data_IF_489376156107
#
_entry.id   IF_489376156107
#
_cell.length_a   1.000
_cell.length_b   1.000
_cell.length_c   1.000
_cell.angle_alpha   90.00
_cell.angle_beta   90.00
_cell.angle_gamma   90.00
#
_symmetry.space_group_name_H-M   'P 1'
#
loop_
_entity.id
_entity.type
_entity.pdbx_description
1 polymer ?
#
# COMPACT_ATOMS: atom_id res chain seq x y z
N UNK A 1 35.78 7.03 2.90
CA UNK A 1 34.70 6.07 3.70
C UNK A 1 33.51 7.04 2.68
N UNK A 2 32.55 5.64 2.49
CA UNK A 2 31.53 6.69 1.41
C UNK A 2 30.69 7.72 2.55
N UNK A 3 29.97 8.67 2.44
CA UNK A 3 29.22 9.72 3.04
C UNK A 3 28.00 8.30 3.48
N UNK A 4 27.27 8.49 4.96
CA UNK A 4 26.41 8.12 5.37
C UNK A 4 25.27 7.95 4.62
N UNK A 5 24.88 9.44 3.68
CA UNK A 5 23.80 9.17 2.88
C UNK A 5 24.02 7.85 1.35
N UNK A 6 24.92 8.48 0.49
CA UNK A 6 25.60 7.21 -0.49
C UNK A 6 25.53 5.71 0.30
N UNK A 7 25.90 5.59 1.49
CA UNK A 7 25.84 3.97 1.80
C UNK A 7 24.06 3.41 1.73
N UNK A 8 23.66 4.59 2.56
CA UNK A 8 21.76 4.25 2.80
C UNK A 8 21.41 4.18 1.17
N UNK A 9 21.52 5.19 0.10
CA UNK A 9 21.21 4.65 -0.71
C UNK A 9 21.93 3.25 -1.98
N UNK A 10 22.98 3.12 -1.60
CA UNK A 10 23.19 1.67 -2.43
C UNK A 10 22.28 0.70 -1.85
N UNK A 11 22.01 0.05 -0.27
CA UNK A 11 21.79 -0.66 0.07
C UNK A 11 19.91 -0.43 -0.78
N UNK A 12 19.85 0.79 -1.20
CA UNK A 12 18.37 0.87 -1.95
C UNK A 12 17.13 1.82 -0.77
N UNK A 13 17.69 2.64 -0.28
CA UNK A 13 16.66 3.41 1.17
C UNK A 13 15.58 4.75 0.22
N UNK A 14 15.10 4.86 -0.16
CA UNK A 14 14.48 5.92 -1.02
C UNK A 14 14.89 7.25 -0.07
N UNK A 15 15.34 8.48 -0.93
CA UNK A 15 16.14 9.50 -0.71
C UNK A 15 15.63 9.93 0.66
N UNK A 16 14.17 10.13 0.49
CA UNK A 16 13.25 10.66 2.07
C UNK A 16 13.73 9.92 3.10
N UNK A 17 13.45 8.86 3.48
CA UNK A 17 13.76 7.95 4.47
C UNK A 17 15.58 7.63 4.63
N UNK A 18 16.26 7.93 3.56
CA UNK A 18 18.00 8.26 3.68
C UNK A 18 18.37 9.14 4.45
N UNK A 19 18.02 10.66 3.92
CA UNK A 19 18.04 11.76 4.93
C UNK A 19 17.38 12.03 5.93
N UNK A 20 16.37 11.26 6.14
CA UNK A 20 15.35 11.84 7.80
C UNK A 20 16.19 10.98 8.57
N UNK A 21 17.28 9.06 7.56
CA UNK A 21 17.45 8.66 8.70
C UNK A 21 18.80 9.61 9.67
N UNK A 22 19.82 10.04 8.26
CA UNK A 22 21.09 10.63 8.77
C UNK A 22 20.68 11.80 10.00
N UNK A 23 19.37 12.43 9.69
CA UNK A 23 19.37 13.41 10.78
C UNK A 23 18.98 12.71 12.44
N UNK A 24 19.23 11.43 12.53
CA UNK A 24 18.83 10.99 13.83
C UNK A 24 20.22 10.04 13.74
N UNK A 25 21.49 10.61 14.56
CA UNK A 25 22.72 10.18 14.91
C UNK A 25 22.80 8.59 15.68
N UNK A 26 21.92 8.37 16.28
CA UNK A 26 21.67 7.16 16.91
C UNK A 26 21.47 5.86 15.91
N UNK A 27 20.23 6.50 14.70
CA UNK A 27 20.08 5.21 14.08
C UNK A 27 20.56 5.49 12.93
N UNK A 28 21.04 6.26 12.67
CA UNK A 28 22.39 6.47 11.54
C UNK A 28 23.82 5.71 11.66
N UNK A 29 24.31 5.86 13.28
CA UNK A 29 25.41 4.85 13.20
C UNK A 29 24.94 3.27 13.80
N UNK A 30 24.06 2.89 14.22
CA UNK A 30 23.02 2.05 14.09
C UNK A 30 23.34 1.00 12.83
N UNK A 31 22.58 1.65 11.75
CA UNK A 31 22.28 1.40 10.19
C UNK A 31 23.70 0.86 9.93
N UNK A 32 24.82 2.00 9.89
CA UNK A 32 26.08 1.90 9.17
C UNK A 32 26.56 0.68 9.82
N UNK A 33 26.31 0.91 11.20
CA UNK A 33 27.59 -0.65 11.56
C UNK A 33 26.63 -1.96 11.23
N UNK A 34 25.15 -2.43 10.96
CA UNK A 34 24.31 -3.66 10.89
C UNK A 34 24.86 -3.77 8.94
N UNK A 35 24.89 -2.24 8.15
CA UNK A 35 25.69 -2.48 6.97
C UNK A 35 26.79 -3.16 6.55
N UNK A 36 27.49 -2.84 7.53
CA UNK A 36 29.15 -3.31 7.43
C UNK A 36 29.11 -4.84 7.99
N UNK A 37 28.19 -5.03 8.93
CA UNK A 37 27.73 -6.18 9.53
C UNK A 37 27.44 -7.70 8.48
N UNK A 38 26.48 -6.82 8.00
CA UNK A 38 25.62 -7.50 6.76
C UNK A 38 26.65 -7.91 5.75
N UNK A 39 27.62 -7.10 5.45
CA UNK A 39 28.57 -7.14 4.35
C UNK A 39 27.91 -6.40 2.97
N UNK A 40 27.14 -5.54 3.21
CA UNK A 40 26.22 -5.14 2.14
C UNK A 40 26.79 -3.38 2.00
N UNK A 41 28.02 -3.01 2.45
CA UNK A 41 28.37 -1.75 2.05
C UNK A 41 28.47 -1.59 0.73
N UNK A 42 28.70 -2.28 -0.42
CA UNK A 42 28.79 -2.38 -1.89
C UNK A 42 27.53 -1.88 -2.18
N UNK A 43 26.23 -2.56 -1.84
CA UNK A 43 25.41 -2.10 -2.08
C UNK A 43 24.40 -3.36 -2.47
N UNK A 44 22.75 -3.68 -2.25
CA UNK A 44 21.73 -4.79 -2.01
C UNK A 44 20.78 -4.88 -3.08
N UNK A 45 20.05 -5.63 -3.04
CA UNK A 45 18.58 -5.17 -3.77
C UNK A 45 17.73 -4.44 -2.71
N UNK A 46 17.02 -3.43 -2.95
CA UNK A 46 15.85 -2.62 -2.25
C UNK A 46 14.72 -3.34 -1.42
N UNK A 47 14.72 -4.69 -1.43
CA UNK A 47 13.88 -5.77 -0.49
C UNK A 47 14.72 -5.85 0.55
N UNK A 48 16.44 -6.38 0.33
CA UNK A 48 16.86 -6.38 0.93
C UNK A 48 17.33 -4.89 2.39
N UNK A 49 17.71 -4.14 1.66
CA UNK A 49 17.87 -2.77 2.49
C UNK A 49 16.77 -2.40 3.19
N UNK A 50 15.33 -2.33 3.00
CA UNK A 50 14.84 -2.06 3.67
C UNK A 50 14.34 -3.21 4.90
N UNK A 51 14.87 -4.20 5.08
CA UNK A 51 14.53 -5.72 5.85
C UNK A 51 16.27 -5.34 6.52
N UNK A 52 16.95 -4.77 5.92
CA UNK A 52 18.23 -4.38 7.11
C UNK A 52 17.59 -3.30 7.64
N UNK A 53 17.54 -2.40 7.13
CA UNK A 53 16.87 -1.16 7.55
C UNK A 53 15.98 -1.07 8.83
N UNK A 54 14.83 -2.19 8.76
CA UNK A 54 13.94 -2.62 9.64
C UNK A 54 14.37 -3.50 11.21
N UNK A 55 15.98 -4.19 11.00
CA UNK A 55 16.69 -4.81 11.74
C UNK A 55 17.33 -4.04 12.58
N UNK A 56 18.21 -2.72 11.73
CA UNK A 56 18.59 -1.45 12.62
C UNK A 56 17.68 -0.48 13.44
N UNK A 57 16.72 -0.58 12.93
CA UNK A 57 15.82 0.21 13.70
C UNK A 57 15.22 -0.84 15.08
N UNK A 58 14.42 -2.17 14.48
CA UNK A 58 13.50 -3.15 15.67
C UNK A 58 14.21 -3.98 16.29
N UNK A 59 15.87 -3.90 15.90
CA UNK A 59 16.16 -5.12 16.46
C UNK A 59 16.09 -4.89 18.53
N UNK A 60 16.16 -6.15 19.18
CA UNK A 60 16.08 -6.11 20.55
C UNK A 60 17.54 -6.26 21.05
N UNK A 61 17.90 -5.24 22.03
CA UNK A 61 19.55 -5.15 22.69
C UNK A 61 19.86 -6.37 23.14
N UNK A 62 18.59 -7.15 23.93
CA UNK A 62 18.82 -8.31 24.49
C UNK A 62 19.30 -9.35 23.68
N UNK A 63 19.28 -9.66 22.49
CA UNK A 63 19.29 -10.31 21.44
C UNK A 63 20.74 -10.38 20.25
N UNK A 64 21.53 -9.28 20.97
CA UNK A 64 22.81 -8.73 19.94
C UNK A 64 23.54 -9.62 19.00
N UNK A 65 23.75 -10.74 20.05
CA UNK A 65 24.64 -12.32 20.02
C UNK A 65 24.48 -12.73 18.38
N UNK A 66 23.25 -12.67 18.34
CA UNK A 66 22.20 -13.55 17.05
C UNK A 66 21.85 -12.56 16.03
N UNK A 67 22.36 -11.39 16.29
CA UNK A 67 21.84 -9.93 14.58
C UNK A 67 23.09 -10.66 13.47
N UNK A 68 24.75 -11.04 13.57
CA UNK A 68 24.88 -11.43 12.44
C UNK A 68 24.16 -12.72 11.78
N UNK A 69 24.05 -13.79 12.34
CA UNK A 69 22.72 -14.55 12.00
C UNK A 69 21.28 -14.50 11.43
N UNK A 70 20.84 -13.78 11.69
CA UNK A 70 20.01 -12.71 11.45
C UNK A 70 20.11 -12.17 9.71
N UNK A 71 21.40 -11.31 10.02
CA UNK A 71 21.81 -10.49 8.59
C UNK A 71 21.98 -11.78 7.56
N UNK A 72 22.88 -12.97 7.76
CA UNK A 72 23.13 -13.81 6.79
C UNK A 72 21.58 -14.73 6.37
N UNK A 73 21.02 -14.93 7.09
CA UNK A 73 20.09 -15.33 6.21
C UNK A 73 18.65 -14.05 5.67
N UNK A 74 18.83 -12.96 6.12
CA UNK A 74 18.30 -11.76 4.87
C UNK A 74 18.88 -11.41 3.88
N UNK A 75 20.67 -11.70 3.81
CA UNK A 75 21.35 -11.57 2.62
C UNK A 75 20.94 -12.73 1.60
N UNK A 76 20.84 -14.06 2.26
CA UNK A 76 21.08 -15.37 1.75
C UNK A 76 19.32 -15.72 0.70
N UNK A 77 18.80 -14.19 1.09
CA UNK A 77 16.93 -14.47 0.78
C UNK A 77 16.82 -15.68 1.57
N UNK A 78 17.13 -16.12 2.77
CA UNK A 78 15.94 -16.87 3.45
C UNK A 78 14.88 -16.15 4.22
N UNK A 79 15.01 -14.82 4.80
CA UNK A 79 14.22 -14.26 4.76
C UNK A 79 13.61 -13.20 4.15
N UNK A 80 12.49 -13.11 3.35
CA UNK A 80 12.28 -12.44 2.34
C UNK A 80 11.28 -11.47 2.79
N UNK A 81 10.85 -11.88 3.27
CA UNK A 81 9.23 -11.18 3.97
C UNK A 81 9.27 -9.98 5.51
N UNK A 82 8.80 -8.91 5.06
CA UNK A 82 8.30 -8.53 6.50
C UNK A 82 8.22 -9.19 7.66
N UNK A 83 7.07 -9.94 7.28
CA UNK A 83 6.19 -10.98 8.18
C UNK A 83 7.27 -11.94 8.84
N UNK A 84 8.16 -12.65 7.65
CA UNK A 84 9.20 -13.94 8.40
C UNK A 84 10.11 -12.77 9.20
N UNK A 85 10.40 -11.28 9.00
CA UNK A 85 11.56 -10.58 9.84
C UNK A 85 10.81 -10.40 10.85
N UNK A 86 9.91 -9.96 11.41
CA UNK A 86 9.18 -9.37 12.55
C UNK A 86 8.47 -11.09 13.41
N UNK A 87 8.75 -12.16 12.51
CA UNK A 87 8.65 -13.23 13.42
C UNK A 87 9.86 -13.94 14.00
N UNK A 88 11.08 -13.88 13.09
CA UNK A 88 12.22 -13.87 13.75
C UNK A 88 12.94 -12.62 14.67
N UNK A 89 12.88 -11.27 14.60
CA UNK A 89 13.08 -10.82 15.97
C UNK A 89 11.91 -10.99 16.91
N UNK A 90 10.76 -11.09 16.74
CA UNK A 90 10.09 -11.86 18.36
C UNK A 90 10.57 -12.82 18.54
N UNK A 91 11.03 -13.99 17.87
CA UNK A 91 11.94 -15.38 18.60
C UNK A 91 13.31 -14.66 19.01
N UNK A 92 14.02 -13.64 18.32
CA UNK A 92 15.27 -13.51 19.00
C UNK A 92 15.11 -12.88 20.57
N UNK A 93 14.41 -12.04 20.28
CA UNK A 93 14.14 -10.94 21.43
C UNK A 93 13.89 -11.85 22.40
N UNK A 94 12.67 -13.30 22.68
CA UNK A 94 12.27 -14.16 23.32
C UNK A 94 13.57 -15.36 23.83
N UNK A 95 14.68 -15.57 23.02
CA UNK A 95 15.60 -16.45 23.20
C UNK A 95 16.88 -15.03 24.05
N UNK A 96 16.79 -14.23 24.03
CA UNK A 96 17.74 -13.22 24.40
C UNK A 96 19.23 -13.44 24.11
N UNK A 97 19.77 -14.01 25.02
CA UNK A 97 21.13 -14.35 24.91
C UNK A 97 21.55 -15.72 24.77
N UNK A 98 20.64 -16.69 25.15
CA UNK A 98 20.48 -18.26 25.08
C UNK A 98 21.29 -18.41 23.97
N UNK A 99 21.52 -19.70 23.82
CA UNK A 99 22.29 -20.47 22.13
C UNK A 99 21.22 -20.40 21.41
N UNK A 100 21.12 -20.27 19.99
CA UNK A 100 20.17 -20.42 19.58
C UNK A 100 19.89 -21.35 18.69
N UNK A 101 18.91 -22.05 18.98
CA UNK A 101 17.96 -23.59 18.20
C UNK A 101 17.95 -23.49 16.66
N UNK A 102 18.73 -23.21 15.66
CA UNK A 102 18.41 -23.10 14.24
C UNK A 102 17.44 -23.86 13.25
N UNK A 103 16.71 -24.68 14.11
CA UNK A 103 15.58 -25.28 13.49
C UNK A 103 14.42 -24.42 13.94
N UNK A 104 14.26 -24.71 15.55
CA UNK A 104 13.52 -24.08 15.69
C UNK A 104 13.10 -22.53 15.54
N UNK A 105 14.24 -21.90 14.99
CA UNK A 105 14.52 -20.54 14.83
C UNK A 105 14.09 -20.77 12.71
N UNK A 106 14.57 -21.49 12.19
CA UNK A 106 13.76 -21.49 11.04
C UNK A 106 12.33 -21.94 10.32
N UNK A 107 12.13 -22.71 11.83
CA UNK A 107 10.29 -23.11 11.63
C UNK A 107 9.47 -21.97 11.95
N UNK A 108 9.96 -21.21 12.89
CA UNK A 108 9.14 -20.04 13.87
C UNK A 108 9.28 -18.89 12.79
N UNK A 109 10.38 -18.57 11.39
CA UNK A 109 10.23 -17.55 10.88
C UNK A 109 9.67 -18.10 9.55
N UNK A 110 8.99 -19.02 9.47
CA UNK A 110 8.54 -19.37 7.82
C UNK A 110 9.68 -20.05 7.08
N UNK A 111 11.32 -20.10 7.43
CA UNK A 111 12.31 -20.06 6.28
C UNK A 111 11.55 -21.57 5.52
N UNK A 112 11.76 -21.19 4.16
CA UNK A 112 11.49 -22.69 3.41
C UNK A 112 10.27 -22.63 3.09
N UNK A 113 8.87 -22.16 3.56
CA UNK A 113 7.92 -22.30 3.43
C UNK A 113 7.63 -21.32 2.41
N UNK A 114 6.91 -21.99 0.83
CA UNK A 114 6.47 -21.13 -0.09
C UNK A 114 5.69 -21.32 -0.59
N UNK A 115 4.08 -20.22 -0.04
CA UNK A 115 2.69 -20.54 -0.14
C UNK A 115 2.56 -20.29 -2.20
N UNK A 116 1.95 -21.04 -2.15
CA UNK A 116 1.60 -21.54 -3.82
C UNK A 116 0.33 -20.53 -3.92
N UNK A 117 0.17 -19.84 -5.09
CA UNK A 117 -1.09 -19.29 -5.30
C UNK A 117 -2.50 -20.34 -4.97
N UNK A 118 -2.37 -21.38 -5.55
CA UNK A 118 -3.13 -22.21 -5.02
C UNK A 118 -4.07 -22.23 -3.48
N UNK A 119 -2.94 -22.26 -2.76
CA UNK A 119 -3.07 -22.93 -1.72
C UNK A 119 -3.98 -21.26 -1.03
N UNK A 120 -2.94 -19.59 -1.33
CA UNK A 120 -4.21 -18.62 -1.24
C UNK A 120 -5.35 -18.71 -1.70
N UNK A 121 -5.32 -19.01 -2.77
CA UNK A 121 -6.73 -19.09 -3.46
C UNK A 121 -7.75 -19.97 -2.75
N UNK A 122 -7.32 -21.43 -2.14
CA UNK A 122 -8.22 -22.44 -1.30
C UNK A 122 -8.57 -21.29 0.03
N UNK A 123 -7.65 -21.13 0.66
CA UNK A 123 -7.70 -20.02 1.99
C UNK A 123 -8.83 -18.89 1.82
N UNK A 124 -8.95 -18.09 0.61
CA UNK A 124 -9.70 -17.00 0.61
C UNK A 124 -10.98 -17.91 0.18
N UNK A 125 -11.12 -18.66 -0.20
CA UNK A 125 -12.56 -19.29 -0.67
C UNK A 125 -13.30 -20.03 0.71
N UNK A 126 -12.38 -20.53 1.55
CA UNK A 126 -12.47 -20.92 2.83
C UNK A 126 -13.30 -19.61 3.46
N UNK A 127 -12.47 -18.98 4.05
CA UNK A 127 -12.78 -17.46 4.86
C UNK A 127 -14.02 -16.62 4.39
N UNK A 128 -14.45 -16.80 2.69
CA UNK A 128 -15.04 -16.22 2.22
C UNK A 128 -16.57 -17.24 2.32
N UNK A 129 -16.59 -17.95 1.88
CA UNK A 129 -17.79 -19.22 2.29
C UNK A 129 -18.09 -19.41 3.55
N UNK A 130 -16.83 -19.44 4.58
CA UNK A 130 -17.68 -19.39 6.20
C UNK A 130 -18.14 -17.66 6.48
N UNK A 131 -17.74 -17.03 5.80
CA UNK A 131 -18.56 -15.70 5.76
C UNK A 131 -19.32 -15.65 5.20
N UNK A 132 -19.74 -15.91 4.55
CA UNK A 132 -20.93 -16.03 3.08
C UNK A 132 -22.08 -15.20 3.51
N UNK A 133 -23.16 -15.46 4.39
CA UNK A 133 -24.19 -14.86 5.36
C UNK A 133 -24.02 -13.56 5.28
N UNK A 134 -22.72 -13.44 6.11
CA UNK A 134 -22.81 -11.97 6.28
C UNK A 134 -22.38 -11.20 5.66
N UNK A 135 -21.91 -12.07 4.48
CA UNK A 135 -21.31 -10.80 3.20
C UNK A 135 -22.20 -10.42 2.59
N UNK A 136 -23.30 -11.42 2.31
CA UNK A 136 -24.69 -11.24 1.43
C UNK A 136 -25.27 -10.03 1.79
N UNK A 137 -25.82 -10.38 3.48
CA UNK A 137 -26.01 -9.21 4.60
C UNK A 137 -25.61 -7.27 4.33
N UNK A 138 -23.77 -7.74 4.42
CA UNK A 138 -23.80 -5.84 4.84
C UNK A 138 -22.82 -5.84 3.05
N UNK A 139 -22.98 -6.51 2.26
CA UNK A 139 -22.51 -6.45 1.31
C UNK A 139 -21.35 -5.85 1.43
N UNK A 140 -20.85 -4.32 0.18
CA UNK A 140 -20.11 -3.65 0.65
C UNK A 140 -19.59 -3.61 1.92
N UNK A 141 -20.58 -3.08 3.04
CA UNK A 141 -19.88 -2.44 4.63
C UNK A 141 -19.42 -3.91 5.02
N UNK A 142 -19.25 -4.98 4.77
CA UNK A 142 -18.47 -6.03 5.10
C UNK A 142 -16.82 -5.40 5.60
N UNK A 143 -16.64 -6.11 6.58
CA UNK A 143 -15.00 -5.49 7.10
C UNK A 143 -13.96 -6.82 6.55
N UNK A 144 -13.68 -5.98 5.20
CA UNK A 144 -12.76 -7.04 4.21
C UNK A 144 -11.55 -7.31 5.17
N UNK A 145 -11.08 -6.28 5.99
CA UNK A 145 -9.44 -6.16 6.86
C UNK A 145 -9.91 -7.71 8.32
N UNK A 146 -10.97 -7.96 8.08
CA UNK A 146 -11.26 -8.95 9.48
C UNK A 146 -11.10 -9.84 8.18
N UNK A 147 -12.05 -10.07 7.25
CA UNK A 147 -11.66 -11.40 6.26
C UNK A 147 -10.12 -11.48 6.07
N UNK A 148 -9.80 -10.65 5.59
CA UNK A 148 -8.19 -10.68 5.05
C UNK A 148 -7.45 -11.30 6.70
N UNK A 149 -7.74 -10.89 7.80
CA UNK A 149 -7.23 -11.25 9.26
C UNK A 149 -7.10 -12.47 9.11
N UNK A 150 -8.39 -13.17 8.68
CA UNK A 150 -8.73 -14.71 8.54
C UNK A 150 -7.54 -15.43 7.98
N UNK A 151 -7.87 -14.91 7.12
CA UNK A 151 -7.12 -15.73 6.21
C UNK A 151 -5.50 -15.68 6.51
N UNK A 152 -4.72 -14.66 7.17
CA UNK A 152 -3.18 -14.00 7.29
C UNK A 152 -3.01 -15.04 8.71
N UNK A 153 -4.12 -15.49 9.14
CA UNK A 153 -4.41 -16.95 10.66
C UNK A 153 -3.76 -18.08 9.89
N UNK A 154 -4.28 -18.14 9.02
CA UNK A 154 -4.21 -19.63 8.29
C UNK A 154 -2.66 -19.48 7.55
N UNK A 155 -1.97 -18.23 6.96
CA UNK A 155 -1.03 -18.62 5.91
C UNK A 155 -0.36 -17.28 5.97
N UNK A 156 0.29 -17.59 7.27
CA UNK A 156 0.90 -16.51 8.15
C UNK A 156 1.69 -15.50 7.11
N UNK A 157 2.94 -16.61 6.45
CA UNK A 157 3.50 -16.00 5.18
C UNK A 157 3.20 -15.88 3.87
N UNK A 158 1.75 -16.18 3.13
CA UNK A 158 1.50 -15.85 1.74
C UNK A 158 1.60 -14.24 1.78
N UNK A 159 1.99 -13.77 0.62
CA UNK A 159 1.92 -12.83 0.23
C UNK A 159 0.79 -11.64 0.15
N UNK A 160 0.75 -10.98 1.20
CA UNK A 160 -0.47 -9.85 1.74
C UNK A 160 -1.25 -9.16 -0.03
N UNK A 161 -0.67 -8.92 -0.72
CA UNK A 161 -0.67 -8.28 -1.94
C UNK A 161 -1.72 -9.54 -2.67
N UNK A 162 -0.99 -10.66 -3.09
CA UNK A 162 -1.77 -11.53 -3.65
C UNK A 162 -3.25 -11.51 -3.29
N UNK A 163 -3.31 -12.31 -1.36
CA UNK A 163 -4.61 -12.30 -0.91
C UNK A 163 -5.44 -11.55 -1.01
N UNK A 164 -4.78 -9.98 -1.50
CA UNK A 164 -5.88 -9.41 -1.13
C UNK A 164 -6.33 -8.89 -2.29
N UNK A 165 -5.80 -8.69 -3.62
CA UNK A 165 -6.16 -9.15 -5.12
C UNK A 165 -7.09 -10.34 -5.03
N UNK A 166 -6.81 -11.06 -5.00
CA UNK A 166 -7.82 -12.22 -4.88
C UNK A 166 -9.06 -12.36 -3.89
N UNK A 167 -9.11 -11.79 -2.25
CA UNK A 167 -10.20 -11.40 -1.52
C UNK A 167 -11.25 -10.31 -2.64
N UNK A 168 -10.49 -9.17 -3.15
CA UNK A 168 -11.21 -8.11 -3.79
C UNK A 168 -12.00 -8.73 -4.99
N UNK A 169 -11.31 -9.94 -5.79
CA UNK A 169 -12.14 -10.63 -6.96
C UNK A 169 -12.95 -11.23 -6.24
N UNK A 170 -12.87 -12.17 -5.41
CA UNK A 170 -13.85 -12.84 -5.09
C UNK A 170 -14.98 -12.43 -3.98
N UNK A 171 -14.96 -10.80 -3.69
CA UNK A 171 -15.77 -9.89 -3.28
C UNK A 171 -16.69 -9.09 -4.17
N UNK A 172 -16.46 -9.26 -5.36
CA UNK A 172 -16.79 -8.54 -6.39
C UNK A 172 -17.37 -9.81 -7.16
N UNK A 173 -17.04 -10.80 -7.47
CA UNK A 173 -17.77 -12.54 -7.91
C UNK A 173 -19.10 -12.53 -7.02
N UNK A 174 -19.39 -12.28 -5.67
CA UNK A 174 -20.25 -12.55 -4.70
C UNK A 174 -21.34 -11.26 -4.78
N UNK A 175 -20.80 -10.26 -4.67
CA UNK A 175 -21.63 -9.06 -5.20
C UNK A 175 -21.88 -8.36 -6.02
N UNK A 176 -21.30 -8.19 -6.90
CA UNK A 176 -21.57 -7.62 -8.42
C UNK A 176 -21.11 -6.10 -8.12
N UNK A 177 -22.13 -5.42 -8.51
CA UNK A 177 -21.18 -3.76 -8.74
C UNK A 177 -21.78 -3.01 -7.42
N UNK A 178 -21.12 -2.07 -6.82
CA UNK A 178 -21.57 -1.04 -6.09
C UNK A 178 -23.26 -0.73 -6.32
N UNK A 179 -24.01 -0.66 -4.99
CA UNK A 179 -25.24 0.24 -5.46
C UNK A 179 -25.21 1.43 -4.70
N UNK A 180 -26.19 2.19 -4.70
CA UNK A 180 -26.41 3.81 -3.93
C UNK A 180 -26.80 3.18 -2.64
N UNK A 181 -27.49 1.82 -2.36
CA UNK A 181 -27.51 1.49 -1.27
C UNK A 181 -26.27 0.74 -0.37
N UNK A 182 -25.09 0.36 -0.96
CA UNK A 182 -23.96 0.32 -0.33
C UNK A 182 -23.47 1.32 0.62
N UNK A 183 -23.51 2.67 0.28
CA UNK A 183 -23.30 4.18 0.36
C UNK A 183 -24.02 4.59 2.02
N UNK A 184 -25.19 3.64 2.26
CA UNK A 184 -26.32 4.70 3.07
C UNK A 184 -25.53 3.83 4.62
N UNK A 185 -25.52 4.64 5.44
CA UNK A 185 -24.73 3.97 6.61
C UNK A 185 -26.17 3.16 7.34
N UNK A 186 -26.05 2.10 8.00
CA UNK A 186 -26.98 1.42 8.81
C UNK A 186 -27.76 2.19 9.52
N UNK A 187 -29.27 1.87 9.73
CA UNK A 187 -30.04 2.09 10.91
C UNK A 187 -29.59 1.25 11.69
N UNK A 188 -29.31 1.82 13.15
CA UNK A 188 -29.21 0.50 14.36
C UNK A 188 -29.79 0.03 14.93
N UNK A 189 -30.19 -1.33 14.15
CA UNK A 189 -30.90 -2.24 15.09
C UNK A 189 -30.18 -2.50 15.86
N UNK A 190 -31.18 -2.57 17.55
CA UNK A 190 -30.70 -2.70 18.76
C UNK A 190 -30.10 -4.48 18.49
N UNK A 191 -29.08 -4.94 18.86
CA UNK A 191 -29.07 -6.54 19.38
C UNK A 191 -27.99 -6.12 20.32
N UNK A 192 -28.45 -6.41 22.24
CA UNK A 192 -27.74 -6.27 22.94
C UNK A 192 -26.32 -6.70 23.46
N UNK A 193 -25.79 -6.24 23.91
CA UNK A 193 -24.30 -6.37 24.48
C UNK A 193 -24.73 -6.54 26.15
N UNK A 194 -24.05 -7.66 26.55
CA UNK A 194 -23.34 -7.73 28.19
C UNK A 194 -22.26 -7.04 28.41
N UNK A 195 -22.56 -6.43 29.61
CA UNK A 195 -21.50 -5.09 29.67
C UNK A 195 -20.08 -4.68 29.80
N UNK A 196 -19.68 -3.56 29.78
CA UNK A 196 -18.08 -2.84 29.41
C UNK A 196 -17.47 -3.40 31.27
N UNK A 197 -15.86 -3.61 30.49
CA UNK A 197 -15.09 -3.54 31.51
C UNK A 197 -14.49 -1.66 30.57
N UNK A 198 -14.25 -1.04 31.56
CA UNK A 198 -14.29 0.12 31.35
C UNK A 198 -12.63 0.18 31.52
N UNK A 199 -11.23 0.65 31.37
CA UNK A 199 -9.94 1.57 31.53
C UNK A 199 -9.83 2.56 30.81
N UNK A 200 -9.96 3.43 31.45
CA UNK A 200 -9.42 4.87 30.70
C UNK A 200 -7.95 5.35 30.74
N UNK A 201 -7.45 5.88 30.29
CA UNK A 201 -6.29 6.58 29.61
C UNK A 201 -6.04 7.29 28.24
N UNK A 202 -6.27 7.96 28.38
CA UNK A 202 -6.18 9.38 28.05
C UNK A 202 -5.22 10.02 26.71
N UNK A 203 -5.54 10.69 26.01
CA UNK A 203 -5.22 11.30 24.70
C UNK A 203 -3.53 11.09 24.02
N UNK A 204 -3.70 10.29 23.33
CA UNK A 204 -2.68 10.19 22.50
C UNK A 204 -2.29 11.25 21.54
N UNK A 205 -2.37 12.49 21.12
CA UNK A 205 -1.66 13.07 20.69
C UNK A 205 -1.60 12.65 19.16
N UNK A 206 -2.52 13.02 17.86
CA UNK A 206 -2.01 12.73 16.69
C UNK A 206 -0.55 13.27 16.61
N UNK A 207 0.47 12.48 15.72
CA UNK A 207 1.70 12.71 15.43
C UNK A 207 0.92 13.86 13.75
N UNK A 208 1.34 15.14 14.18
CA UNK A 208 1.30 16.14 12.94
C UNK A 208 1.34 14.76 11.47
N UNK A 209 0.97 14.85 10.64
CA UNK A 209 1.56 14.66 9.60
C UNK A 209 2.55 15.70 8.58
N UNK A 210 3.99 15.39 8.30
CA UNK A 210 4.47 16.55 7.50
C UNK A 210 3.32 16.69 6.34
N UNK A 211 3.95 18.39 6.06
CA UNK A 211 2.62 18.44 4.78
C UNK A 211 2.88 17.80 3.91
N UNK A 212 1.90 17.15 3.58
CA UNK A 212 1.03 16.41 2.48
C UNK A 212 1.23 17.04 1.40
N UNK A 213 1.66 18.48 1.05
CA UNK A 213 0.94 19.53 -0.17
C UNK A 213 2.00 19.65 -1.27
N UNK A 214 2.93 18.21 -1.33
CA UNK A 214 3.53 18.72 -2.60
C UNK A 214 3.38 16.77 -3.09
N UNK A 215 3.42 16.55 -4.66
CA UNK A 215 2.80 15.12 -5.08
C UNK A 215 1.86 14.93 -4.88
N UNK A 216 0.88 15.42 -5.36
CA UNK A 216 -0.57 14.70 -5.85
C UNK A 216 -0.08 15.09 -7.41
N UNK A 217 0.35 14.48 -8.31
CA UNK A 217 0.54 14.56 -9.39
C UNK A 217 -0.59 14.96 -9.97
N UNK A 218 -1.95 14.64 -9.79
CA UNK A 218 -3.54 15.17 -10.47
C UNK A 218 -3.55 16.63 -10.14
N UNK A 219 -2.68 17.30 -8.84
CA UNK A 219 -3.24 18.70 -9.02
C UNK A 219 -3.19 19.76 -10.19
N UNK A 220 -2.24 19.46 -10.90
CA UNK A 220 -1.99 20.42 -12.22
C UNK A 220 -3.14 20.42 -13.37
N UNK A 221 -3.55 19.42 -12.92
CA UNK A 221 -5.30 19.67 -13.49
C UNK A 221 -6.50 20.70 -13.29
N UNK A 222 -7.27 21.09 -14.23
CA UNK A 222 -8.19 21.86 -13.26
C UNK A 222 -9.40 21.12 -12.81
N UNK A 223 -10.21 21.88 -11.52
CA UNK A 223 -11.41 21.36 -11.17
C UNK A 223 -12.15 21.49 -12.15
N UNK A 224 -13.58 20.57 -12.07
CA UNK A 224 -14.68 20.55 -13.27
C UNK A 224 -15.30 21.90 -13.29
N UNK A 225 -15.20 22.68 -11.99
CA UNK A 225 -16.10 23.58 -11.78
C UNK A 225 -15.41 24.98 -12.99
N UNK A 226 -14.00 24.97 -12.80
CA UNK A 226 -13.25 25.66 -13.57
C UNK A 226 -13.43 25.60 -15.64
N UNK A 227 -14.24 24.19 -16.11
CA UNK A 227 -14.48 24.30 -17.34
C UNK A 227 -15.45 25.87 -17.99
N UNK A 228 -16.34 26.69 -17.00
CA UNK A 228 -16.65 27.98 -17.23
C UNK A 228 -15.59 28.95 -17.79
N UNK A 229 -14.79 28.85 -17.57
CA UNK A 229 -13.58 30.26 -17.65
C UNK A 229 -12.98 29.96 -18.85
N UNK A 230 -12.70 30.66 -19.58
CA UNK A 230 -12.00 30.99 -20.65
C UNK A 230 -10.73 30.72 -20.13
N UNK A 231 -10.27 29.90 -21.12
CA UNK A 231 -8.75 29.34 -20.83
C UNK A 231 -7.89 29.74 -21.58
N UNK A 232 -8.37 30.17 -23.09
CA UNK A 232 -7.81 30.53 -24.17
C UNK A 232 -8.51 31.01 -25.23
N UNK A 233 -7.98 32.00 -25.69
CA UNK A 233 -8.62 33.14 -26.79
C UNK A 233 -7.22 32.95 -27.57
N UNK A 234 -8.15 32.81 -29.05
CA UNK A 234 -7.54 32.64 -29.97
C UNK A 234 -7.91 33.62 -31.12
N UNK A 235 -7.26 34.53 -31.81
CA UNK A 235 -7.70 35.59 -32.30
C UNK A 235 -7.28 35.62 -33.97
N UNK A 236 -8.04 35.65 -34.91
CA UNK A 236 -8.13 35.03 -36.18
C UNK A 236 -7.80 36.18 -36.77
N UNK A 237 -7.21 35.95 -38.08
CA UNK A 237 -6.73 37.10 -39.12
C UNK A 237 -7.97 38.06 -39.40
N UNK A 238 -9.21 37.77 -39.30
CA UNK A 238 -10.70 38.50 -39.65
C UNK A 238 -10.89 38.91 -38.26
N UNK A 239 -10.27 38.88 -37.22
CA UNK A 239 -10.52 39.92 -36.19
C UNK A 239 -11.69 39.51 -35.57
N UNK A 240 -12.11 38.10 -35.57
CA UNK A 240 -12.66 37.07 -34.62
C UNK A 240 -11.76 36.68 -33.19
N UNK A 241 -12.52 36.29 -32.56
CA UNK A 241 -11.48 35.63 -30.83
C UNK A 241 -12.56 34.41 -30.97
N UNK A 242 -12.24 33.47 -30.81
CA UNK A 242 -13.00 32.15 -30.32
C UNK A 242 -12.48 31.70 -28.91
N UNK A 243 -13.32 32.01 -27.74
CA UNK A 243 -13.11 31.54 -26.58
C UNK A 243 -13.65 30.00 -26.58
N UNK A 244 -13.00 29.38 -25.78
CA UNK A 244 -13.00 27.80 -25.66
C UNK A 244 -13.53 27.55 -24.56
N UNK A 245 -14.55 28.04 -24.06
CA UNK A 245 -15.76 27.59 -22.94
C UNK A 245 -16.64 26.42 -23.11
N UNK A 246 -16.98 26.03 -22.29
CA UNK A 246 -18.47 25.52 -22.11
C UNK A 246 -19.88 26.56 -21.82
N UNK A 247 -20.61 26.64 -22.93
CA UNK A 247 -22.24 27.53 -22.16
C UNK A 247 -22.37 26.54 -21.32
N UNK A 248 -23.08 27.44 -20.26
CA UNK A 248 -23.87 26.67 -19.03
C UNK A 248 -24.90 25.93 -19.09
N UNK A 249 -25.58 26.21 -20.72
CA UNK A 249 -26.63 24.93 -20.87
C UNK A 249 -25.70 23.65 -21.01
N UNK A 250 -24.66 23.58 -21.69
CA UNK A 250 -24.39 22.79 -22.50
C UNK A 250 -23.47 21.88 -20.95
N UNK A 251 -22.70 22.39 -20.07
CA UNK A 251 -22.47 21.82 -18.98
C UNK A 251 -23.67 21.22 -18.49
N UNK A 252 -24.78 21.97 -17.65
CA UNK A 252 -25.55 21.63 -17.20
C UNK A 252 -26.57 19.97 -17.91
N UNK A 253 -26.59 20.13 -18.91
CA UNK A 253 -26.88 18.80 -19.93
C UNK A 253 -25.78 18.10 -19.64
N UNK A 254 -24.42 18.15 -19.36
CA UNK A 254 -23.41 17.12 -19.25
C UNK A 254 -23.48 16.50 -17.98
N UNK A 255 -23.50 17.17 -16.99
CA UNK A 255 -23.62 17.32 -15.18
C UNK A 255 -24.53 16.37 -14.94
N UNK A 256 -25.92 16.33 -15.98
CA UNK A 256 -27.01 15.66 -15.97
C UNK A 256 -26.82 14.02 -16.18
N UNK A 257 -26.23 14.06 -16.77
CA UNK A 257 -25.65 12.40 -17.83
C UNK A 257 -24.60 12.05 -16.91
N UNK A 258 -23.43 12.91 -16.54
CA UNK A 258 -22.62 12.32 -15.64
C UNK A 258 -22.35 12.30 -14.38
N UNK A 259 -23.54 13.06 -13.93
CA UNK A 259 -23.78 13.30 -12.03
C UNK A 259 -22.76 13.29 -11.72
N UNK A 260 -21.65 14.72 -12.81
CA UNK A 260 -20.37 15.27 -11.84
C UNK A 260 -19.54 14.75 -12.09
N UNK A 261 -19.66 13.38 -12.27
CA UNK A 261 -17.89 12.19 -12.24
C UNK A 261 -17.38 12.84 -12.95
N UNK A 262 -15.93 12.60 -13.36
CA UNK A 262 -14.84 12.58 -13.57
C UNK A 262 -14.62 11.83 -14.73
N UNK A 263 -14.73 11.35 -16.15
CA UNK A 263 -14.32 10.62 -16.48
C UNK A 263 -13.25 10.89 -18.01
N UNK A 264 -12.60 9.94 -18.15
CA UNK A 264 -11.01 9.99 -18.70
C UNK A 264 -11.45 8.61 -19.71
N UNK A 265 -10.61 8.70 -20.92
CA UNK A 265 -10.26 7.40 -21.73
C UNK A 265 -8.75 7.13 -21.80
N UNK A 266 -8.25 6.08 -21.99
CA UNK A 266 -7.29 5.50 -22.58
C UNK A 266 -7.23 4.94 -23.92
N UNK A 267 -7.37 5.50 -25.10
CA UNK A 267 -7.87 4.80 -26.25
C UNK A 267 -6.76 4.51 -27.37
N UNK A 268 -6.31 3.29 -26.86
CA UNK A 268 -4.80 2.70 -27.91
C UNK A 268 -5.84 2.25 -28.83
N UNK A 269 -4.80 2.17 -29.74
CA UNK A 269 -4.83 0.83 -31.51
C UNK A 269 -5.21 -0.16 -30.78
N UNK A 270 -6.58 -0.71 -30.96
CA UNK A 270 -6.52 -2.23 -30.50
C UNK A 270 -5.34 -3.65 -31.15
N UNK A 271 -4.58 -3.40 -32.11
CA UNK A 271 -3.60 -3.72 -32.51
C UNK A 271 -2.51 -2.94 -32.30
N UNK A 272 -2.17 -2.41 -31.47
CA UNK A 272 -0.99 -1.63 -31.51
C UNK A 272 -0.46 -2.03 -29.96
N UNK A 273 1.39 -1.89 -30.13
CA UNK A 273 1.83 -2.84 -29.05
C UNK A 273 2.30 -1.42 -28.19
N UNK A 274 1.76 -1.53 -26.87
CA UNK A 274 1.96 -0.74 -25.81
C UNK A 274 3.71 -0.63 -25.77
N UNK A 275 3.98 0.66 -25.11
CA UNK A 275 5.40 0.90 -25.06
C UNK A 275 5.71 1.52 -23.75
N UNK A 276 6.70 2.33 -23.16
CA UNK A 276 6.93 2.79 -21.77
C UNK A 276 5.80 4.23 -22.12
N UNK A 277 5.78 4.82 -23.26
CA UNK A 277 5.24 6.16 -23.32
C UNK A 277 3.48 6.16 -22.87
N UNK A 278 3.10 4.79 -23.08
CA UNK A 278 1.81 4.11 -22.72
C UNK A 278 1.84 3.90 -20.96
N UNK A 279 2.81 3.91 -20.60
CA UNK A 279 2.71 3.95 -19.40
C UNK A 279 2.55 5.11 -18.51
N UNK A 280 3.18 6.03 -18.94
CA UNK A 280 2.80 7.92 -18.79
C UNK A 280 1.06 8.02 -19.36
N UNK A 281 0.60 7.52 -20.12
CA UNK A 281 -0.84 7.95 -20.49
C UNK A 281 -2.28 7.03 -19.77
N UNK A 282 -1.65 5.83 -19.63
CA UNK A 282 -2.41 5.22 -18.62
C UNK A 282 -2.61 5.57 -16.96
N UNK A 283 -1.16 6.06 -16.73
CA UNK A 283 -1.09 6.65 -15.86
C UNK A 283 -1.93 7.63 -15.27
N UNK A 284 -1.72 8.75 -16.08
CA UNK A 284 -2.70 9.75 -16.04
C UNK A 284 -4.19 9.96 -16.26
N UNK A 285 -4.51 8.78 -17.39
CA UNK A 285 -6.02 8.44 -17.65
C UNK A 285 -6.75 7.86 -16.67
N UNK A 286 -6.17 7.03 -16.30
CA UNK A 286 -7.11 5.68 -14.93
C UNK A 286 -6.38 6.33 -14.10
N UNK A 287 -5.07 7.00 -13.31
CA UNK A 287 -4.61 7.69 -12.13
C UNK A 287 -5.65 8.31 -11.87
N UNK A 288 -6.27 9.62 -12.57
CA UNK A 288 -6.68 10.87 -12.42
C UNK A 288 -7.97 10.78 -12.47
N UNK A 289 -9.06 9.70 -13.13
CA UNK A 289 -10.54 8.94 -12.98
C UNK A 289 -10.37 8.63 -11.37
N UNK A 290 -9.37 7.52 -10.80
CA UNK A 290 -9.18 7.57 -9.66
C UNK A 290 -9.19 8.11 -8.77
N UNK A 291 -8.51 9.15 -8.75
CA UNK A 291 -8.34 10.34 -7.92
C UNK A 291 -9.23 11.44 -7.55
N UNK A 292 -10.06 11.09 -8.36
CA UNK A 292 -11.47 11.78 -8.69
C UNK A 292 -12.79 11.33 -8.51
N UNK A 293 -12.87 10.03 -8.32
CA UNK A 293 -13.88 9.49 -7.66
C UNK A 293 -14.57 8.92 -9.25
N UNK A 294 -14.20 9.15 -9.59
CA UNK A 294 -14.48 8.87 -11.79
C UNK A 294 -14.69 7.92 -12.12
N UNK A 295 -14.80 7.35 -13.59
CA UNK A 295 -14.42 6.51 -14.51
C UNK A 295 -13.19 6.51 -15.69
N UNK A 296 -12.64 5.58 -16.03
CA UNK A 296 -11.91 5.58 -17.19
C UNK A 296 -12.49 4.38 -18.41
N UNK A 297 -12.94 5.04 -19.44
CA UNK A 297 -12.88 3.87 -20.61
C UNK A 297 -11.60 3.47 -21.49
N UNK A 298 -12.13 2.40 -21.56
CA UNK A 298 -10.33 1.35 -22.42
C UNK A 298 -11.03 1.75 -23.93
#
# INVERSE_FOLDING_TARGET
MNAPLDLFLNIGLDERTARNTIANNKVTNNLTAVIHEAGVADGCSRTVGNLIYTVATKYSGNALLHRPTLLEYIVSSKVKTTAQLDAALSFLATTGSENLDLNKFEAACGVGVEVSTEDISRAVNEVFEENKASILELRYRTNVGELLGHVRKRLPWADAKAVKQLADTKLYELLGDKTAADNEKPSKKKKEKPAKVEDKAAPIATPEKPPEEDLNPFLIFPNPEDNLKVHTEVPFSNGTILRCCNTKALLDKHLKATGGKVLTRFPPEPNGYLHIGHAKAMFIDFGLAKDRDGGCYL
#
